data_IF_957308242500
#
_entry.id   IF_957308242500
#
_cell.length_a   1.000
_cell.length_b   1.000
_cell.length_c   1.000
_cell.angle_alpha   90.00
_cell.angle_beta   90.00
_cell.angle_gamma   90.00
#
_symmetry.space_group_name_H-M   'P 1'
#
loop_
_entity.id
_entity.type
_entity.pdbx_description
1 polymer ?
#
# COMPACT_ATOMS: atom_id res chain seq x y z
N UNK A 1 -13.79 4.86 6.30
CA UNK A 1 -12.64 4.75 6.04
C UNK A 1 -12.03 4.56 4.97
N UNK A 2 -11.46 4.78 4.13
CA UNK A 2 -10.51 4.38 2.64
C UNK A 2 -9.74 3.50 2.76
N UNK A 3 -8.33 3.34 3.81
CA UNK A 3 -7.74 2.56 4.50
C UNK A 3 -8.02 1.19 4.59
N UNK A 4 -9.24 0.94 5.17
CA UNK A 4 -9.59 0.19 5.87
C UNK A 4 -10.42 -0.71 4.70
N UNK A 5 -11.34 -0.39 3.66
CA UNK A 5 -11.34 -1.24 2.50
C UNK A 5 -10.20 -1.60 1.24
N UNK A 6 -8.83 -0.70 1.48
CA UNK A 6 -7.76 -1.41 1.14
C UNK A 6 -7.16 -2.18 2.11
N UNK A 7 -7.41 -2.64 3.30
CA UNK A 7 -6.83 -3.56 3.99
C UNK A 7 -7.94 -4.91 3.93
N UNK A 8 -8.48 -4.85 3.62
CA UNK A 8 -10.11 -5.93 3.07
C UNK A 8 -9.69 -6.54 2.03
N UNK A 9 -9.75 -5.19 0.55
CA UNK A 9 -9.85 -5.74 -0.13
C UNK A 9 -8.42 -6.88 -0.72
N UNK A 10 -7.23 -6.98 0.11
CA UNK A 10 -5.85 -7.30 -0.39
C UNK A 10 -5.27 -8.16 1.16
N UNK A 11 -6.21 -8.41 1.81
CA UNK A 11 -6.30 -9.68 3.24
C UNK A 11 -5.30 -8.71 3.98
N UNK A 12 -4.63 -7.62 4.14
CA UNK A 12 -3.81 -6.99 4.41
C UNK A 12 -3.65 -7.62 6.35
N UNK A 13 -2.55 -8.36 6.58
CA UNK A 13 -2.08 -8.23 8.43
C UNK A 13 -1.19 -7.40 8.47
N UNK A 14 -0.35 -7.07 8.47
CA UNK A 14 0.40 -6.01 9.19
C UNK A 14 0.86 -4.61 8.45
N UNK A 15 1.75 -3.68 9.07
CA UNK A 15 2.07 -2.11 8.21
C UNK A 15 0.97 -1.16 7.71
N UNK A 16 -0.74 -1.77 8.09
CA UNK A 16 -1.34 -1.47 6.95
C UNK A 16 -2.27 0.30 7.40
N UNK A 17 -1.44 1.34 8.64
CA UNK A 17 -2.01 2.43 8.99
C UNK A 17 -1.38 3.26 8.63
N UNK A 18 -1.18 3.52 7.36
CA UNK A 18 -0.82 4.62 6.69
C UNK A 18 -1.12 4.43 5.04
N UNK A 19 0.54 5.47 4.62
CA UNK A 19 0.15 5.02 2.85
C UNK A 19 0.81 3.99 2.19
N UNK A 20 -0.25 3.36 1.71
CA UNK A 20 -0.20 1.58 1.28
C UNK A 20 1.34 1.28 0.92
N UNK A 21 2.02 2.06 0.13
CA UNK A 21 2.89 2.46 -0.81
C UNK A 21 4.44 3.18 -0.39
N UNK A 22 3.85 4.08 0.51
CA UNK A 22 4.43 5.39 1.19
C UNK A 22 5.00 5.24 2.18
N UNK A 23 6.35 5.65 2.90
CA UNK A 23 7.40 5.41 2.15
C UNK A 23 7.73 4.34 1.75
N UNK A 24 8.56 4.43 0.26
CA UNK A 24 8.97 3.17 -0.52
C UNK A 24 9.62 1.74 0.44
N UNK A 25 10.23 2.31 1.44
CA UNK A 25 10.95 1.09 2.70
C UNK A 25 10.13 0.90 3.78
N UNK A 26 9.15 1.16 3.44
CA UNK A 26 8.16 0.73 4.58
C UNK A 26 6.03 0.34 3.93
N UNK A 27 6.78 -0.18 2.90
CA UNK A 27 5.14 -0.67 2.07
C UNK A 27 4.78 -1.57 3.00
N UNK A 28 2.99 -1.47 2.48
CA UNK A 28 2.32 -2.73 3.18
C UNK A 28 2.32 -4.06 2.80
N UNK A 29 2.89 -5.13 4.03
CA UNK A 29 3.30 -6.18 3.77
C UNK A 29 2.17 -6.95 2.79
N UNK A 30 2.43 -7.74 1.55
CA UNK A 30 1.45 -8.29 0.27
C UNK A 30 0.92 -7.28 -0.56
N UNK A 31 1.60 -6.04 -0.48
CA UNK A 31 1.39 -5.51 -1.53
C UNK A 31 2.59 -4.68 -2.57
N UNK A 32 2.31 -4.87 -3.62
CA UNK A 32 3.43 -4.68 -4.81
C UNK A 32 2.72 -3.23 -5.45
N UNK A 33 3.82 -2.36 -5.23
CA UNK A 33 3.63 -0.75 -5.52
C UNK A 33 4.64 -0.86 -6.73
N UNK A 34 3.97 -0.47 -7.97
CA UNK A 34 4.67 0.51 -8.95
C UNK A 34 5.18 1.60 -8.48
N UNK A 35 6.20 2.36 -9.02
CA UNK A 35 6.85 3.60 -8.91
C UNK A 35 7.26 4.31 -10.24
N UNK A 36 6.87 3.83 -10.95
CA UNK A 36 7.03 4.43 -12.30
C UNK A 36 7.14 6.09 -12.30
N UNK A 37 5.66 6.24 -11.49
CA UNK A 37 5.71 7.68 -11.05
C UNK A 37 6.38 8.00 -9.61
N UNK A 38 7.67 8.34 -8.86
CA UNK A 38 7.80 8.27 -7.42
C UNK A 38 6.98 9.07 -7.00
N UNK A 39 6.44 10.68 -7.18
CA UNK A 39 5.42 11.28 -6.72
C UNK A 39 4.28 10.83 -6.58
N UNK A 40 4.00 9.58 -7.25
CA UNK A 40 1.98 8.92 -7.10
C UNK A 40 2.25 7.63 -7.74
N UNK A 41 3.61 6.81 -6.22
CA UNK A 41 3.15 5.52 -6.75
C UNK A 41 1.86 4.81 -7.20
N UNK A 42 1.50 3.47 -7.33
CA UNK A 42 0.24 2.71 -7.18
C UNK A 42 0.55 1.84 -7.13
N UNK A 43 -0.89 1.03 -5.94
CA UNK A 43 -0.59 -0.07 -5.88
C UNK A 43 -0.94 -1.19 -6.85
N UNK A 44 -0.33 -2.31 -7.49
CA UNK A 44 -0.33 -3.49 -8.83
C UNK A 44 -0.46 -4.86 -8.42
N UNK A 45 -0.62 -5.20 -7.19
CA UNK A 45 -0.98 -6.34 -6.34
C UNK A 45 -1.27 -6.67 -5.10
#
# INVERSE_FOLDING_TARGET
DAITGVRENYNLKKNWISDPCLPQTYTWDGLDCSYENPSSPRIVS
#
